data_IF_919121852503
#
_entry.id   IF_919121852503
#
_cell.length_a   1.000
_cell.length_b   1.000
_cell.length_c   1.000
_cell.angle_alpha   90.00
_cell.angle_beta   90.00
_cell.angle_gamma   90.00
#
_symmetry.space_group_name_H-M   'P 1'
#
loop_
_entity.id
_entity.type
_entity.pdbx_description
1 polymer ?
#
# COMPACT_ATOMS: atom_id res chain seq x y z
C UNK A 15 12.23 -1.35 1.72
N UNK A 16 12.14 -2.06 0.60
CA UNK A 16 11.62 -1.49 -0.64
C UNK A 16 10.10 -1.55 -0.66
N UNK A 17 9.56 -2.61 -0.05
CA UNK A 17 8.12 -2.81 0.02
C UNK A 17 7.48 -1.80 0.96
N UNK A 18 8.15 -1.55 2.08
CA UNK A 18 7.67 -0.61 3.08
C UNK A 18 7.51 0.78 2.47
N UNK A 19 8.62 1.31 1.98
CA UNK A 19 8.64 2.64 1.36
C UNK A 19 7.45 2.81 0.43
N UNK A 20 7.25 1.82 -0.43
CA UNK A 20 6.14 1.83 -1.39
C UNK A 20 4.81 1.77 -0.66
N UNK A 21 4.76 0.94 0.38
CA UNK A 21 3.55 0.77 1.18
C UNK A 21 3.23 2.05 1.93
N UNK A 22 4.23 2.58 2.63
CA UNK A 22 4.08 3.80 3.41
C UNK A 22 4.05 5.02 2.49
N UNK A 23 4.75 4.90 1.37
CA UNK A 23 4.83 5.98 0.38
C UNK A 23 3.65 5.91 -0.58
N UNK A 24 3.13 4.70 -0.76
CA UNK A 24 2.00 4.46 -1.65
C UNK A 24 0.69 4.78 -0.94
N UNK A 25 0.56 4.27 0.28
CA UNK A 25 -0.64 4.49 1.09
C UNK A 25 -0.81 5.97 1.39
N UNK A 26 0.29 6.62 1.76
CA UNK A 26 0.28 8.04 2.09
C UNK A 26 -0.27 8.85 0.93
N UNK A 27 -0.06 8.34 -0.28
CA UNK A 27 -0.53 8.99 -1.50
C UNK A 27 -2.03 8.83 -1.65
N UNK A 28 -2.51 7.63 -1.32
CA UNK A 28 -3.93 7.31 -1.41
C UNK A 28 -4.74 8.18 -0.46
N UNK A 29 -4.21 8.35 0.76
CA UNK A 29 -4.86 9.15 1.78
C UNK A 29 -4.47 10.62 1.64
N UNK A 30 -3.30 10.84 1.04
CA UNK A 30 -2.78 12.19 0.83
C UNK A 30 -2.42 12.39 -0.64
N UNK A 31 -2.90 11.47 -1.48
CA UNK A 31 -2.64 11.53 -2.91
C UNK A 31 -3.95 11.43 -3.69
N UNK A 32 -4.96 10.87 -3.04
CA UNK A 32 -6.28 10.70 -3.65
C UNK A 32 -7.33 11.42 -2.83
N UNK A 33 -6.91 11.95 -1.68
CA UNK A 33 -7.80 12.67 -0.78
C UNK A 33 -9.03 11.83 -0.45
N UNK A 34 -8.86 10.52 -0.55
CA UNK A 34 -9.94 9.57 -0.26
C UNK A 34 -9.50 8.56 0.78
N UNK A 35 -10.46 7.80 1.29
CA UNK A 35 -10.21 6.78 2.30
C UNK A 35 -9.79 5.47 1.65
N UNK A 36 -10.54 5.09 0.62
CA UNK A 36 -10.27 3.86 -0.12
C UNK A 36 -10.49 4.07 -1.61
N UNK A 37 -9.41 3.90 -2.38
CA UNK A 37 -9.46 4.07 -3.83
C UNK A 37 -9.84 2.76 -4.50
N UNK A 38 -11.07 2.70 -4.99
CA UNK A 38 -11.59 1.52 -5.67
C UNK A 38 -10.61 1.04 -6.73
N UNK A 39 -9.73 1.95 -7.15
CA UNK A 39 -8.72 1.65 -8.16
C UNK A 39 -7.33 1.87 -7.61
N UNK A 40 -7.16 2.99 -6.91
CA UNK A 40 -5.88 3.35 -6.31
C UNK A 40 -5.73 2.72 -4.94
N UNK A 41 -6.80 2.81 -4.15
CA UNK A 41 -6.82 2.25 -2.80
C UNK A 41 -6.47 0.77 -2.83
N UNK A 42 -7.28 0.01 -3.55
CA UNK A 42 -7.08 -1.44 -3.69
C UNK A 42 -5.62 -1.75 -3.96
N UNK A 43 -5.01 -0.93 -4.81
CA UNK A 43 -3.60 -1.10 -5.17
C UNK A 43 -2.71 -0.91 -3.96
N UNK A 44 -3.03 0.11 -3.16
CA UNK A 44 -2.27 0.42 -1.96
C UNK A 44 -2.48 -0.66 -0.90
N UNK A 45 -3.74 -1.01 -0.68
CA UNK A 45 -4.11 -2.03 0.29
C UNK A 45 -3.57 -3.39 -0.12
N UNK A 46 -3.93 -3.80 -1.33
CA UNK A 46 -3.50 -5.08 -1.88
C UNK A 46 -1.98 -5.12 -2.01
N UNK A 47 -1.43 -4.07 -2.60
CA UNK A 47 0.02 -3.95 -2.79
C UNK A 47 0.74 -4.02 -1.46
N UNK A 48 0.21 -3.30 -0.47
CA UNK A 48 0.79 -3.26 0.86
C UNK A 48 0.90 -4.67 1.44
N UNK A 49 -0.24 -5.33 1.56
CA UNK A 49 -0.30 -6.69 2.09
C UNK A 49 0.81 -7.54 1.50
N UNK A 50 1.05 -7.36 0.20
CA UNK A 50 2.08 -8.10 -0.51
C UNK A 50 3.44 -7.87 0.13
N UNK A 51 3.71 -6.62 0.50
CA UNK A 51 4.97 -6.25 1.13
C UNK A 51 5.09 -6.90 2.50
N UNK A 52 3.99 -6.92 3.24
CA UNK A 52 3.95 -7.51 4.57
C UNK A 52 4.21 -9.01 4.49
N UNK A 53 3.35 -9.70 3.76
CA UNK A 53 3.46 -11.15 3.59
C UNK A 53 4.86 -11.53 3.15
N UNK A 54 5.39 -10.76 2.20
CA UNK A 54 6.73 -10.99 1.67
C UNK A 54 7.74 -11.09 2.79
N UNK A 55 7.51 -10.30 3.84
CA UNK A 55 8.38 -10.28 5.01
C UNK A 55 8.03 -11.40 5.97
N UNK A 56 6.75 -11.75 6.00
CA UNK A 56 6.25 -12.82 6.86
C UNK A 56 6.72 -14.17 6.36
N UNK A 57 6.28 -14.53 5.16
CA UNK A 57 6.64 -15.80 4.54
C UNK A 57 8.05 -15.74 3.97
N UNK A 58 8.73 -14.62 4.25
CA UNK A 58 10.09 -14.40 3.77
C UNK A 58 10.78 -13.34 4.60
N UNK A 59 12.10 -13.25 4.45
CA UNK A 59 12.90 -12.28 5.18
#
# INVERSE_FOLDING_TARGET
LIGTTLVALSSFTPVLVILLGVVGLSALTGYLDYVLLPALAIFIGLTIYAIQRKRQADASX
#
